data_IF_549275466646
#
_entry.id   IF_549275466646
#
_cell.length_a   1.000
_cell.length_b   1.000
_cell.length_c   1.000
_cell.angle_alpha   90.00
_cell.angle_beta   90.00
_cell.angle_gamma   90.00
#
_symmetry.space_group_name_H-M   'P 1'
#
loop_
_entity.id
_entity.type
_entity.pdbx_description
1 polymer ?
#
# COMPACT_ATOMS: atom_id res chain seq x y z
N UNK A 1 -98.26 -10.54 22.67
CA UNK A 1 -96.85 -11.12 23.31
C UNK A 1 -96.69 -12.47 22.89
N UNK A 2 -95.34 -12.63 22.39
CA UNK A 2 -95.09 -13.85 22.05
C UNK A 2 -93.56 -13.51 21.41
N UNK A 3 -92.94 -13.95 22.55
CA UNK A 3 -91.27 -14.20 22.56
C UNK A 3 -90.87 -15.08 21.38
N UNK A 4 -89.73 -14.67 21.47
CA UNK A 4 -88.86 -14.60 20.46
C UNK A 4 -87.58 -15.85 20.00
N UNK A 5 -87.67 -16.37 19.02
CA UNK A 5 -86.90 -17.40 19.02
C UNK A 5 -85.14 -16.73 18.07
N UNK A 6 -83.92 -16.70 18.22
CA UNK A 6 -83.27 -15.86 17.60
C UNK A 6 -82.47 -16.93 16.20
N UNK A 7 -81.54 -16.04 15.24
CA UNK A 7 -81.37 -16.40 14.24
C UNK A 7 -80.51 -17.67 13.81
N UNK A 8 -80.83 -18.12 12.37
CA UNK A 8 -79.81 -19.38 11.70
C UNK A 8 -78.69 -18.02 10.98
N UNK A 9 -77.51 -18.96 11.23
CA UNK A 9 -75.95 -18.64 10.83
C UNK A 9 -75.95 -19.19 9.64
N UNK A 10 -75.48 -18.43 8.38
CA UNK A 10 -75.16 -18.60 6.83
C UNK A 10 -73.30 -18.98 7.00
N UNK A 11 -73.59 -20.34 6.60
CA UNK A 11 -72.22 -20.76 6.47
C UNK A 11 -71.17 -20.12 4.97
N UNK A 12 -70.34 -18.86 5.41
CA UNK A 12 -69.59 -18.31 4.25
C UNK A 12 -68.47 -19.81 3.66
N UNK A 13 -68.39 -19.87 3.34
CA UNK A 13 -67.01 -20.81 2.22
C UNK A 13 -65.96 -20.30 2.76
N UNK A 14 -64.78 -21.09 3.04
CA UNK A 14 -63.54 -20.54 3.29
C UNK A 14 -62.59 -20.62 2.09
N UNK A 15 -61.96 -19.76 1.78
CA UNK A 15 -61.17 -19.87 0.95
C UNK A 15 -59.97 -20.53 0.66
N UNK A 16 -59.41 -21.45 -0.16
CA UNK A 16 -58.38 -22.09 -0.38
C UNK A 16 -56.78 -21.19 0.02
N UNK A 17 -55.75 -21.72 0.64
CA UNK A 17 -54.56 -20.63 0.97
C UNK A 17 -53.84 -20.59 -0.42
N UNK A 18 -53.73 -19.48 -0.44
CA UNK A 18 -52.63 -18.78 -1.57
C UNK A 18 -51.36 -19.14 -0.96
N UNK A 19 -50.40 -19.91 -2.24
CA UNK A 19 -49.15 -20.53 -2.12
C UNK A 19 -48.44 -19.21 -1.52
N UNK A 20 -47.49 -19.17 -0.92
CA UNK A 20 -46.49 -18.22 -0.57
C UNK A 20 -45.30 -18.31 -1.13
N UNK A 21 -44.94 -17.06 -1.91
CA UNK A 21 -44.05 -17.30 -2.79
C UNK A 21 -42.85 -17.99 -2.18
N UNK A 22 -41.87 -19.31 -2.88
CA UNK A 22 -41.29 -19.47 -2.71
C UNK A 22 -40.09 -18.80 -2.59
N UNK A 23 -39.70 -19.05 -1.14
CA UNK A 23 -38.10 -18.38 -0.68
C UNK A 23 -36.28 -19.09 -1.46
N UNK A 24 -36.34 -17.54 -2.43
CA UNK A 24 -35.23 -18.56 -3.81
C UNK A 24 -34.10 -18.36 -2.21
N UNK A 25 -33.84 -19.05 -1.83
CA UNK A 25 -32.70 -19.25 -1.19
C UNK A 25 -31.32 -18.97 -1.63
N UNK A 26 -30.35 -17.65 -1.77
CA UNK A 26 -29.55 -17.42 -2.12
C UNK A 26 -28.71 -18.36 -2.56
N UNK A 27 -28.54 -19.52 -1.60
CA UNK A 27 -27.69 -20.69 -1.64
C UNK A 27 -28.43 -21.72 -3.38
N UNK A 28 -29.52 -21.26 -3.54
CA UNK A 28 -29.86 -22.05 -4.80
C UNK A 28 -29.49 -21.50 -5.87
N UNK A 29 -28.65 -20.15 -5.99
CA UNK A 29 -28.13 -19.92 -7.49
C UNK A 29 -27.07 -20.58 -7.64
N UNK A 30 -26.70 -20.17 -9.04
CA UNK A 30 -25.64 -20.76 -9.77
C UNK A 30 -24.25 -20.04 -9.45
N UNK A 31 -22.86 -20.46 -9.45
CA UNK A 31 -21.80 -19.79 -8.70
C UNK A 31 -21.49 -18.75 -10.05
N UNK A 32 -21.55 -18.34 -10.70
CA UNK A 32 -21.87 -17.25 -11.76
C UNK A 32 -22.23 -15.88 -11.10
N UNK A 33 -23.63 -16.35 -10.73
CA UNK A 33 -24.51 -15.60 -10.33
C UNK A 33 -24.27 -15.06 -8.62
N UNK A 34 -23.71 -15.47 -7.59
CA UNK A 34 -23.43 -15.52 -6.73
C UNK A 34 -21.97 -14.94 -6.38
N UNK A 35 -21.22 -15.26 -7.64
CA UNK A 35 -19.76 -13.79 -7.88
C UNK A 35 -20.40 -12.98 -8.10
N UNK A 36 -21.45 -12.83 -9.16
CA UNK A 36 -21.59 -11.08 -9.98
C UNK A 36 -22.22 -10.28 -8.41
N UNK A 37 -23.07 -11.07 -7.36
CA UNK A 37 -23.83 -10.72 -6.25
C UNK A 37 -22.87 -10.00 -5.15
N UNK A 38 -21.93 -11.11 -4.94
CA UNK A 38 -20.66 -10.63 -3.82
C UNK A 38 -19.88 -9.74 -4.08
N UNK A 39 -19.41 -9.98 -5.46
CA UNK A 39 -18.43 -8.88 -5.88
C UNK A 39 -18.92 -7.14 -5.97
N UNK A 40 -20.11 -7.13 -5.49
CA UNK A 40 -20.93 -5.81 -5.37
C UNK A 40 -21.69 -5.40 -3.99
N UNK A 41 -20.59 -6.43 -3.15
CA UNK A 41 -20.70 -6.10 -1.76
C UNK A 41 -19.65 -5.13 -1.29
N UNK A 42 -18.99 -4.62 -0.69
CA UNK A 42 -18.02 -4.37 0.23
C UNK A 42 -16.89 -5.31 0.78
N UNK A 43 -15.56 -5.72 0.89
CA UNK A 43 -15.24 -6.42 1.32
C UNK A 43 -14.87 -6.42 2.95
N UNK A 44 -15.86 -5.10 3.84
CA UNK A 44 -16.14 -5.33 4.92
C UNK A 44 -16.77 -6.16 5.64
N UNK A 45 -17.80 -6.66 4.11
CA UNK A 45 -18.77 -7.83 5.20
C UNK A 45 -18.21 -9.11 4.78
N UNK A 46 -17.21 -9.36 3.95
CA UNK A 46 -16.78 -10.75 3.52
C UNK A 46 -16.09 -11.48 4.82
N UNK A 47 -15.60 -10.84 6.03
CA UNK A 47 -15.39 -11.72 6.90
C UNK A 47 -16.70 -12.63 7.77
N UNK A 48 -17.84 -12.27 7.11
CA UNK A 48 -18.46 -12.91 7.74
C UNK A 48 -19.11 -14.17 6.74
N UNK A 49 -19.14 -13.85 5.72
CA UNK A 49 -19.64 -14.92 4.24
C UNK A 49 -19.03 -16.25 4.74
N UNK A 50 -17.37 -16.29 4.95
CA UNK A 50 -17.25 -17.62 5.52
C UNK A 50 -17.70 -18.63 6.48
N UNK A 51 -18.53 -17.53 7.35
CA UNK A 51 -19.19 -18.43 8.84
C UNK A 51 -20.40 -18.99 8.15
N UNK A 52 -21.59 -18.41 7.34
CA UNK A 52 -22.53 -19.00 6.50
C UNK A 52 -22.75 -19.96 6.02
N UNK A 53 -21.56 -19.96 5.45
CA UNK A 53 -21.62 -21.40 3.75
C UNK A 53 -20.45 -21.50 3.72
N UNK A 54 -19.44 -23.22 3.64
CA UNK A 54 -18.68 -23.39 2.99
C UNK A 54 -18.73 -23.18 1.30
N UNK A 55 -19.76 -22.66 0.86
CA UNK A 55 -19.75 -22.41 -0.33
C UNK A 55 -19.56 -21.03 -0.76
N UNK A 56 -20.05 -19.92 0.15
CA UNK A 56 -19.44 -18.39 -0.04
C UNK A 56 -17.81 -18.33 0.25
N UNK A 57 -17.37 -19.16 1.20
CA UNK A 57 -15.80 -19.38 1.67
C UNK A 57 -15.17 -19.79 0.13
N UNK A 58 -15.75 -20.66 -0.49
CA UNK A 58 -15.21 -20.94 -1.73
C UNK A 58 -14.80 -20.42 -2.65
N UNK A 59 -16.37 -19.50 -2.96
CA UNK A 59 -16.44 -18.05 -3.85
C UNK A 59 -15.54 -17.28 -3.90
N UNK A 60 -15.18 -16.91 -2.30
CA UNK A 60 -13.78 -15.59 -2.13
C UNK A 60 -12.52 -16.15 -2.27
N UNK A 61 -12.53 -17.35 -1.90
CA UNK A 61 -10.80 -18.01 -2.94
C UNK A 61 -11.04 -18.09 -4.17
N UNK A 62 -11.88 -18.05 -4.84
CA UNK A 62 -11.74 -17.74 -6.66
C UNK A 62 -11.39 -16.53 -6.50
N UNK A 63 -10.21 -16.92 -8.29
CA UNK A 63 -9.71 -15.84 -8.50
C UNK A 63 -10.69 -14.82 -9.13
N UNK A 64 -12.19 -15.79 -9.89
CA UNK A 64 -13.22 -14.87 -10.29
C UNK A 64 -13.87 -13.63 -9.79
N UNK A 65 -14.36 -14.11 -8.33
CA UNK A 65 -14.55 -13.03 -7.72
C UNK A 65 -13.72 -11.92 -8.29
N UNK A 66 -12.51 -11.85 -8.03
CA UNK A 66 -11.76 -10.54 -8.16
C UNK A 66 -11.44 -9.76 -9.33
N UNK A 67 -11.52 -11.12 -10.40
CA UNK A 67 -11.96 -10.53 -12.13
C UNK A 67 -13.21 -9.55 -12.16
N UNK A 68 -14.34 -10.21 -11.44
CA UNK A 68 -15.57 -9.39 -11.26
C UNK A 68 -15.20 -8.12 -10.78
N UNK A 69 -15.10 -7.92 -9.65
CA UNK A 69 -14.48 -6.88 -9.00
C UNK A 69 -14.19 -5.84 -9.79
N UNK A 70 -12.80 -6.07 -10.27
CA UNK A 70 -12.06 -5.29 -11.06
C UNK A 70 -12.92 -4.97 -12.66
N UNK A 71 -13.46 -5.38 -12.97
CA UNK A 71 -14.66 -5.21 -14.61
C UNK A 71 -15.73 -4.81 -14.28
N UNK A 72 -16.26 -4.40 -12.65
CA UNK A 72 -17.14 -3.85 -12.28
C UNK A 72 -16.70 -2.47 -11.50
N UNK A 73 -15.30 -2.03 -11.78
CA UNK A 73 -14.43 -0.71 -10.79
C UNK A 73 -15.10 -0.78 -9.62
N UNK A 74 -15.02 -1.97 -8.84
CA UNK A 74 -15.36 -2.25 -7.42
C UNK A 74 -14.29 -2.82 -6.69
N UNK A 75 -13.32 -2.52 -7.10
CA UNK A 75 -12.00 -2.86 -6.27
C UNK A 75 -11.75 -1.84 -4.73
N UNK A 76 -11.32 -2.21 -4.16
CA UNK A 76 -11.49 -1.12 -2.99
C UNK A 76 -9.55 -1.67 -2.54
N UNK A 77 -8.72 -0.14 -2.42
CA UNK A 77 -7.37 0.12 -1.80
C UNK A 77 -7.45 -0.39 -0.49
N UNK A 78 -6.25 -1.14 -0.21
CA UNK A 78 -5.98 -1.56 1.26
C UNK A 78 -4.66 -1.32 1.45
N UNK A 79 -4.98 -0.76 2.51
CA UNK A 79 -3.03 -0.84 3.09
C UNK A 79 -2.66 -1.73 4.15
N UNK A 80 -1.00 -1.62 3.72
CA UNK A 80 -0.49 -2.95 4.43
C UNK A 80 0.89 -2.67 5.05
N UNK A 81 1.11 -2.50 5.79
CA UNK A 81 2.46 -2.51 6.68
C UNK A 81 3.29 -3.60 7.04
N UNK A 82 4.74 -3.22 6.51
CA UNK A 82 5.82 -4.16 6.97
C UNK A 82 6.62 -3.59 7.92
N UNK A 83 6.53 -3.87 9.31
CA UNK A 83 7.03 -3.52 10.57
C UNK A 83 8.41 -4.37 10.72
N UNK A 84 9.49 -3.72 11.47
CA UNK A 84 10.51 -4.30 12.17
C UNK A 84 10.83 -3.37 13.15
N UNK A 85 10.69 -4.57 14.32
CA UNK A 85 11.86 -3.68 15.74
C UNK A 85 13.18 -3.70 16.01
N UNK A 86 13.75 -2.72 16.98
CA UNK A 86 15.02 -3.16 16.52
C UNK A 86 15.67 -4.64 17.37
N UNK A 87 15.09 -4.86 18.08
CA UNK A 87 15.67 -6.24 19.09
C UNK A 87 14.69 -7.43 18.92
N UNK A 88 13.82 -7.08 17.90
CA UNK A 88 12.83 -8.41 17.32
C UNK A 88 13.59 -9.48 15.69
N UNK A 89 14.18 -10.59 15.86
CA UNK A 89 14.47 -10.52 14.32
C UNK A 89 13.46 -10.90 13.70
N UNK A 90 12.21 -10.88 13.88
CA UNK A 90 11.44 -10.93 13.19
C UNK A 90 10.70 -10.03 12.32
N UNK A 91 9.96 -10.32 11.09
CA UNK A 91 9.18 -8.56 10.46
C UNK A 91 7.80 -9.19 10.75
N UNK A 92 6.69 -8.50 10.17
CA UNK A 92 5.96 -8.18 10.76
C UNK A 92 4.95 -7.62 9.70
N UNK A 93 4.18 -8.68 8.94
CA UNK A 93 3.60 -8.26 7.70
C UNK A 93 1.83 -8.19 8.59
N UNK A 94 1.30 -6.68 7.72
CA UNK A 94 0.21 -5.82 8.26
C UNK A 94 -0.71 -5.68 8.04
N UNK A 95 -2.27 -5.74 7.58
CA UNK A 95 -3.01 -4.88 6.51
C UNK A 95 -4.03 -4.42 7.64
N UNK A 96 -4.67 -3.30 7.30
CA UNK A 96 -5.58 -2.55 8.08
C UNK A 96 -6.71 -2.99 7.55
N UNK A 97 -7.64 -3.27 8.42
CA UNK A 97 -8.89 -3.72 8.08
C UNK A 97 -10.22 -2.75 9.05
N UNK A 98 -11.18 -2.57 8.56
CA UNK A 98 -12.26 -1.99 9.29
C UNK A 98 -13.21 -3.20 9.40
N UNK A 99 -13.71 -2.89 11.12
CA UNK A 99 -15.04 -3.56 11.82
C UNK A 99 -16.13 -2.70 10.92
N UNK A 100 -17.50 -3.69 10.70
CA UNK A 100 -18.67 -3.05 10.34
C UNK A 100 -19.35 -2.64 11.76
N UNK A 101 -19.04 -2.75 12.79
CA UNK A 101 -20.11 -3.00 13.86
C UNK A 101 -19.46 -2.47 15.32
N UNK A 102 -18.38 -1.75 15.19
CA UNK A 102 -17.93 -1.32 16.27
C UNK A 102 -18.63 0.20 16.08
N UNK A 103 -19.65 0.43 17.24
CA UNK A 103 -20.22 0.98 17.22
C UNK A 103 -18.90 2.82 17.64
N UNK A 104 -19.30 3.51 16.86
CA UNK A 104 -19.01 4.73 17.61
C UNK A 104 -19.07 5.51 18.55
N UNK A 105 -19.01 4.61 19.46
CA UNK A 105 -19.23 4.97 20.99
C UNK A 105 -18.05 6.14 21.82
N UNK A 106 -16.68 5.73 21.25
CA UNK A 106 -15.50 6.34 21.81
C UNK A 106 -14.98 6.96 20.93
N UNK A 107 -15.28 7.45 19.77
CA UNK A 107 -14.56 8.16 18.55
C UNK A 107 -13.77 7.60 17.70
N UNK A 108 -13.64 6.50 17.99
CA UNK A 108 -12.68 5.48 17.11
C UNK A 108 -13.38 5.09 15.63
N UNK A 109 -12.12 5.34 14.99
CA UNK A 109 -12.50 4.84 13.65
C UNK A 109 -13.08 3.67 12.88
N UNK A 110 -13.23 2.82 13.70
CA UNK A 110 -13.25 1.54 13.62
C UNK A 110 -12.06 0.42 12.91
N UNK A 111 -11.43 1.35 12.46
CA UNK A 111 -9.89 0.11 12.24
C UNK A 111 -8.98 -0.20 12.88
N UNK A 112 -8.68 -1.75 12.68
CA UNK A 112 -8.10 -2.23 13.20
C UNK A 112 -6.70 -3.02 12.47
N UNK A 113 -5.37 -3.18 12.52
CA UNK A 113 -4.54 -4.04 12.31
C UNK A 113 -4.82 -5.46 12.13
N UNK A 114 -4.81 -6.03 10.78
CA UNK A 114 -4.87 -7.71 10.99
C UNK A 114 -3.20 -8.22 10.70
N UNK A 115 -2.62 -9.40 11.13
CA UNK A 115 -1.58 -10.02 11.00
C UNK A 115 -1.60 -11.00 9.77
N UNK A 116 -0.62 -10.97 8.70
CA UNK A 116 -0.69 -11.58 7.91
C UNK A 116 0.39 -12.80 7.64
N UNK A 117 0.16 -14.10 8.15
CA UNK A 117 1.19 -15.19 8.21
C UNK A 117 2.27 -15.06 7.42
N UNK A 118 3.59 -14.49 7.45
CA UNK A 118 4.89 -14.32 6.75
C UNK A 118 5.39 -16.29 7.03
N UNK A 119 5.81 -16.74 6.03
CA UNK A 119 6.53 -18.30 5.99
C UNK A 119 8.05 -17.87 6.69
N UNK A 120 8.17 -19.09 7.38
CA UNK A 120 9.61 -18.76 7.98
C UNK A 120 10.80 -18.49 7.04
N UNK A 121 10.20 -19.42 5.77
CA UNK A 121 11.80 -18.93 4.61
C UNK A 121 11.55 -17.50 4.00
N UNK A 122 10.49 -16.76 4.40
CA UNK A 122 10.94 -15.37 4.29
C UNK A 122 11.73 -14.35 4.93
N UNK A 123 12.22 -14.88 5.92
CA UNK A 123 12.98 -14.02 7.15
C UNK A 123 14.81 -14.78 6.95
N UNK A 124 15.46 -13.74 7.45
CA UNK A 124 14.97 -12.42 7.50
C UNK A 124 15.66 -11.41 6.41
N UNK A 125 15.01 -11.44 4.85
CA UNK A 125 15.27 -10.40 3.97
C UNK A 125 14.43 -9.60 4.50
N UNK A 126 15.46 -8.08 5.05
CA UNK A 126 14.60 -6.95 5.09
C UNK A 126 14.97 -6.41 3.55
N UNK A 127 13.73 -5.86 3.33
CA UNK A 127 13.55 -5.16 2.23
C UNK A 127 12.76 -3.92 2.35
N UNK A 128 13.21 -2.69 1.88
CA UNK A 128 12.67 -1.31 1.57
C UNK A 128 11.64 -1.79 0.22
N UNK A 129 11.86 -2.49 -0.54
CA UNK A 129 11.61 -2.59 -1.80
C UNK A 129 10.29 -2.90 -1.82
N UNK A 130 9.40 -2.35 -1.97
CA UNK A 130 7.69 -2.76 -1.73
C UNK A 130 7.54 -2.31 -2.76
N UNK A 131 6.84 -3.29 -3.70
CA UNK A 131 6.02 -2.72 -4.74
C UNK A 131 4.45 -3.25 -5.11
N UNK A 132 3.50 -2.34 -5.00
CA UNK A 132 1.84 -3.06 -5.23
C UNK A 132 1.83 -2.99 -7.05
N UNK A 133 1.52 -4.27 -7.66
CA UNK A 133 1.10 -4.01 -8.71
C UNK A 133 -0.83 -4.57 -8.86
N UNK A 134 -1.74 -4.00 -9.38
CA UNK A 134 -2.84 -4.54 -8.47
C UNK A 134 -3.42 -4.96 -7.34
N UNK A 135 -3.61 -6.24 -7.20
CA UNK A 135 -3.98 -7.00 -5.29
C UNK A 135 -2.53 -8.06 -5.04
N UNK A 136 -1.13 -7.62 -6.41
CA UNK A 136 0.04 -8.32 -5.30
C UNK A 136 0.76 -7.60 -4.75
N UNK A 137 1.53 -7.49 -4.12
CA UNK A 137 2.94 -6.99 -3.41
C UNK A 137 3.80 -8.03 -3.23
N UNK A 138 4.47 -6.91 -4.48
CA UNK A 138 6.53 -7.55 -4.49
C UNK A 138 7.54 -6.72 -3.60
N UNK A 139 7.90 -7.86 -2.61
CA UNK A 139 9.08 -7.58 -1.94
C UNK A 139 10.17 -7.91 -2.58
N UNK A 140 11.14 -7.22 -3.09
CA UNK A 140 12.24 -7.46 -3.43
C UNK A 140 13.78 -7.17 -2.84
N UNK A 141 14.47 -8.41 -3.36
CA UNK A 141 15.58 -8.43 -2.29
C UNK A 141 15.75 -8.35 -0.79
N UNK A 142 16.82 -7.47 -0.57
CA UNK A 142 16.97 -7.15 0.91
C UNK A 142 17.91 -7.96 1.52
N UNK A 143 18.21 -7.33 2.86
CA UNK A 143 19.36 -7.75 3.62
C UNK A 143 19.14 -8.82 4.78
N UNK A 144 19.76 -9.90 4.89
CA UNK A 144 19.72 -11.06 6.34
C UNK A 144 20.48 -9.97 7.63
N UNK A 145 19.87 -8.97 8.23
CA UNK A 145 20.56 -8.09 9.17
C UNK A 145 20.66 -9.12 10.27
N UNK A 146 21.68 -10.36 10.74
CA UNK A 146 21.40 -10.83 12.03
C UNK A 146 21.83 -9.88 12.87
N UNK A 147 22.12 -9.19 14.18
CA UNK A 147 22.45 -7.77 15.38
C UNK A 147 23.46 -8.00 15.42
N UNK A 148 24.29 -9.28 15.25
CA UNK A 148 25.99 -9.18 15.08
C UNK A 148 26.91 -8.87 14.33
N UNK A 149 25.90 -8.75 12.61
CA UNK A 149 26.61 -8.20 11.39
C UNK A 149 27.45 -6.87 11.22
N UNK A 150 28.59 -6.36 11.59
CA UNK A 150 29.10 -5.50 11.39
C UNK A 150 28.35 -4.86 10.26
N UNK A 151 28.34 -3.41 9.65
CA UNK A 151 27.79 -2.90 8.36
C UNK A 151 28.00 -3.54 7.30
N UNK A 152 29.54 -3.82 7.00
CA UNK A 152 30.49 -4.45 6.19
C UNK A 152 29.98 -6.26 5.70
N UNK A 153 29.07 -6.60 6.65
CA UNK A 153 28.61 -7.82 6.51
C UNK A 153 27.21 -8.38 6.06
N UNK A 154 26.82 -7.24 5.39
CA UNK A 154 25.40 -6.95 4.67
C UNK A 154 25.30 -8.17 3.84
N UNK A 155 24.49 -9.09 4.34
CA UNK A 155 24.21 -10.49 3.30
C UNK A 155 23.00 -9.79 2.25
N UNK A 156 23.41 -9.44 1.04
CA UNK A 156 22.24 -9.04 -0.21
C UNK A 156 21.76 -10.39 -0.41
N UNK A 157 20.14 -10.34 -1.15
CA UNK A 157 19.26 -11.19 -1.61
C UNK A 157 18.80 -10.97 -2.98
N UNK A 158 18.70 -11.91 -3.70
CA UNK A 158 18.12 -11.88 -4.97
C UNK A 158 16.76 -11.99 -5.15
N UNK A 159 16.23 -12.90 -3.91
CA UNK A 159 14.92 -13.45 -4.31
C UNK A 159 13.76 -12.58 -3.78
N UNK A 160 12.71 -12.70 -4.65
CA UNK A 160 11.13 -11.83 -5.05
C UNK A 160 10.27 -13.01 -4.46
N UNK A 161 9.44 -12.10 -3.32
CA UNK A 161 8.26 -12.92 -2.72
C UNK A 161 6.88 -12.21 -3.30
N UNK A 162 6.12 -12.78 -3.61
CA UNK A 162 4.51 -11.61 -3.82
C UNK A 162 3.56 -12.81 -2.85
N UNK A 163 3.05 -11.39 -2.23
CA UNK A 163 2.12 -11.35 -1.03
C UNK A 163 1.01 -11.32 -2.08
N UNK A 164 -0.21 -12.41 -2.22
CA UNK A 164 -1.64 -11.76 -2.90
C UNK A 164 -2.31 -11.32 -1.65
N UNK A 165 -3.08 -10.12 -1.51
CA UNK A 165 -3.71 -9.42 -0.96
C UNK A 165 -5.18 -9.64 -0.85
N UNK A 166 -5.34 -10.53 -1.84
CA UNK A 166 -7.26 -11.50 -1.70
C UNK A 166 -6.89 -12.49 -1.13
N UNK A 167 -5.86 -13.25 -0.84
CA UNK A 167 -6.10 -14.54 -0.45
C UNK A 167 -5.09 -14.06 0.99
N UNK A 168 -4.33 -13.10 1.36
CA UNK A 168 -3.33 -12.89 1.97
C UNK A 168 -2.21 -14.35 2.00
N UNK A 169 -1.98 -14.67 1.02
CA UNK A 169 -1.00 -16.12 0.61
C UNK A 169 0.28 -14.80 0.20
N UNK A 170 1.47 -15.86 0.36
CA UNK A 170 3.21 -15.91 -0.17
C UNK A 170 3.47 -16.99 -1.49
N UNK A 171 3.77 -16.21 -2.40
CA UNK A 171 4.43 -16.80 -3.44
C UNK A 171 5.90 -16.35 -3.37
N UNK A 172 6.85 -17.19 -4.42
CA UNK A 172 7.90 -17.02 -4.88
C UNK A 172 7.52 -16.62 -5.97
N UNK A 173 8.51 -15.30 -6.87
CA UNK A 173 8.56 -14.64 -8.51
C UNK A 173 9.90 -15.05 -8.77
N UNK A 174 10.38 -14.67 -9.99
CA UNK A 174 11.75 -15.23 -10.60
C UNK A 174 12.82 -14.50 -9.48
N UNK A 175 13.70 -14.57 -8.89
CA UNK A 175 14.78 -14.24 -8.66
C UNK A 175 15.69 -13.07 -9.64
N UNK A 176 15.88 -11.87 -9.49
CA UNK A 176 16.21 -11.21 -9.41
C UNK A 176 18.14 -11.86 -10.07
N UNK A 177 19.04 -11.55 -10.99
CA UNK A 177 20.45 -11.48 -11.44
C UNK A 177 21.48 -10.68 -9.96
N UNK A 178 20.78 -9.56 -10.04
CA UNK A 178 21.66 -8.95 -9.20
C UNK A 178 21.08 -9.21 -7.51
N UNK A 179 21.72 -9.27 -6.43
CA UNK A 179 21.53 -9.65 -5.32
C UNK A 179 21.88 -8.11 -4.82
N UNK A 180 20.79 -7.58 -4.07
CA UNK A 180 20.21 -6.61 -3.39
C UNK A 180 20.26 -6.27 -1.84
N UNK A 181 20.50 -5.09 -1.34
CA UNK A 181 19.84 -4.91 -0.05
C UNK A 181 18.64 -3.95 0.59
N UNK A 182 18.63 -3.74 1.05
CA UNK A 182 17.20 -3.24 2.01
C UNK A 182 17.47 -1.80 1.35
N UNK A 183 18.75 -0.75 0.91
CA UNK A 183 19.02 0.46 0.25
C UNK A 183 18.32 0.74 -1.55
N UNK A 184 17.94 -0.83 -1.55
CA UNK A 184 17.61 -0.33 -3.60
C UNK A 184 15.75 -0.04 -3.64
N UNK A 185 15.88 0.89 -4.28
CA UNK A 185 14.46 0.89 -4.73
C UNK A 185 13.99 0.15 -5.91
N UNK A 186 12.78 0.20 -6.17
CA UNK A 186 11.56 -0.07 -7.26
C UNK A 186 10.36 0.63 -7.62
N UNK A 187 9.97 0.69 -8.81
CA UNK A 187 9.22 1.31 -9.33
C UNK A 187 8.04 0.45 -9.83
N UNK A 188 6.89 0.40 -10.27
CA UNK A 188 6.14 -0.21 -11.13
C UNK A 188 5.85 1.13 -12.54
N UNK A 189 6.42 0.51 -13.61
CA UNK A 189 6.45 1.45 -14.85
C UNK A 189 5.81 0.73 -15.74
N UNK A 190 5.03 1.00 -16.87
CA UNK A 190 4.56 0.46 -18.29
C UNK A 190 4.79 -1.26 -18.25
N UNK A 191 3.95 -1.51 -16.67
CA UNK A 191 4.36 -2.83 -17.02
C UNK A 191 5.06 -3.73 -16.60
N UNK A 192 6.77 -3.44 -16.48
CA UNK A 192 7.50 -3.71 -15.41
C UNK A 192 7.77 -2.93 -13.74
N UNK A 193 8.37 -3.92 -13.07
CA UNK A 193 8.98 -3.64 -12.35
C UNK A 193 10.40 -3.05 -12.38
N UNK A 194 10.83 -2.09 -12.25
CA UNK A 194 12.13 -1.48 -12.38
C UNK A 194 12.70 -1.82 -11.03
N UNK A 195 14.24 -2.20 -10.73
CA UNK A 195 15.13 -2.42 -9.78
C UNK A 195 16.08 -1.42 -9.95
N UNK A 196 16.85 -0.29 -8.72
CA UNK A 196 17.94 0.12 -9.00
C UNK A 196 18.48 0.13 -7.23
N UNK A 197 20.17 0.08 -7.55
CA UNK A 197 20.92 0.57 -6.16
C UNK A 197 20.64 -0.57 -5.54
N UNK A 198 21.40 -0.28 -3.81
CA UNK A 198 21.25 -1.63 -2.61
C UNK A 198 22.13 -2.89 -3.34
N UNK A 199 23.10 -2.42 -4.25
CA UNK A 199 24.33 -3.96 -4.67
C UNK A 199 25.84 -3.33 -3.94
N UNK A 200 26.07 -4.28 -3.89
CA UNK A 200 27.73 -4.91 -3.48
C UNK A 200 28.72 -3.10 -4.34
N UNK A 201 29.60 -2.47 -3.60
CA UNK A 201 30.09 -1.32 -4.26
C UNK A 201 30.97 -2.29 -5.58
N UNK A 202 31.43 -3.02 -5.92
CA UNK A 202 32.06 -3.69 -7.63
C UNK A 202 30.74 -3.47 -7.87
N UNK A 203 29.68 -3.43 -7.70
CA UNK A 203 29.15 -3.90 -9.47
C UNK A 203 28.22 -1.82 -9.69
N UNK A 204 28.85 -1.24 -8.57
CA UNK A 204 27.64 -0.03 -9.07
C UNK A 204 28.67 0.20 -10.33
N UNK A 205 29.55 -0.22 -10.83
CA UNK A 205 30.09 0.67 -12.16
C UNK A 205 29.76 -0.75 -13.52
N UNK A 206 28.84 -1.30 -12.88
CA UNK A 206 28.41 -2.87 -14.31
C UNK A 206 27.09 -2.19 -14.49
N UNK A 207 26.60 -2.40 -15.97
CA UNK A 207 25.85 -2.25 -16.73
C UNK A 207 24.70 -2.90 -16.72
N UNK A 208 24.28 -3.77 -15.99
CA UNK A 208 23.71 -4.81 -14.74
C UNK A 208 23.00 -3.91 -13.70
N UNK A 209 23.76 -2.75 -13.18
CA UNK A 209 22.78 -2.05 -12.18
C UNK A 209 21.66 -1.76 -12.23
N UNK A 210 20.39 -1.84 -13.19
CA UNK A 210 19.35 -1.72 -13.17
C UNK A 210 18.68 -3.09 -13.99
N UNK A 211 17.44 -3.93 -13.33
CA UNK A 211 17.20 -4.81 -13.70
C UNK A 211 15.88 -4.37 -13.80
N UNK A 212 15.13 -5.10 -14.80
CA UNK A 212 13.08 -4.66 -15.32
C UNK A 212 13.04 -6.10 -14.84
N UNK A 213 11.94 -5.89 -14.13
CA UNK A 213 10.78 -7.85 -14.03
C UNK A 213 9.60 -7.13 -14.38
N UNK A 214 9.69 -7.98 -16.59
CA UNK A 214 8.57 -7.94 -16.84
C UNK A 214 7.62 -9.15 -16.49
N UNK A 215 6.42 -8.22 -16.04
CA UNK A 215 5.15 -8.75 -15.44
C UNK A 215 4.44 -9.65 -16.13
N UNK A 216 4.59 -9.55 -17.78
CA UNK A 216 4.24 -10.20 -18.78
C UNK A 216 4.13 -12.17 -18.66
N UNK A 217 5.87 -11.69 -19.48
CA UNK A 217 7.00 -12.70 -19.73
C UNK A 217 7.36 -13.16 -18.14
N UNK A 218 7.33 -12.47 -17.26
CA UNK A 218 7.90 -13.24 -15.92
C UNK A 218 9.37 -12.62 -15.34
N UNK A 219 10.37 -12.00 -16.78
CA UNK A 219 11.47 -12.65 -16.89
C UNK A 219 12.23 -11.15 -16.22
N UNK A 220 13.69 -11.18 -15.43
CA UNK A 220 14.37 -10.27 -15.37
C UNK A 220 15.16 -9.83 -16.91
N UNK A 221 15.24 -8.69 -17.11
CA UNK A 221 16.38 -7.89 -18.02
C UNK A 221 17.02 -6.88 -17.62
N UNK A 222 18.47 -6.83 -18.30
CA UNK A 222 19.14 -5.66 -17.59
C UNK A 222 18.18 -4.33 -18.56
N UNK A 223 18.38 -3.44 -17.77
CA UNK A 223 18.25 -1.93 -17.91
C UNK A 223 19.69 -1.46 -18.57
N UNK A 224 19.97 -0.29 -19.69
CA UNK A 224 21.37 -0.39 -19.82
C UNK A 224 21.43 1.18 -19.05
N UNK A 225 22.60 0.88 -18.42
CA UNK A 225 23.07 2.29 -17.20
C UNK A 225 23.83 2.91 -17.95
N UNK A 226 23.43 4.44 -18.22
CA UNK A 226 24.24 5.42 -18.58
C UNK A 226 25.55 5.53 -18.39
N UNK A 227 25.88 5.19 -17.00
CA UNK A 227 27.24 5.38 -16.53
C UNK A 227 27.20 6.55 -16.10
N UNK A 228 26.20 6.75 -15.23
CA UNK A 228 25.69 7.98 -13.88
C UNK A 228 26.20 7.73 -12.98
N UNK A 229 27.75 7.27 -12.64
CA UNK A 229 28.23 7.46 -11.33
C UNK A 229 29.73 7.56 -11.74
N UNK A 230 30.30 8.78 -11.88
CA UNK A 230 31.18 9.13 -11.53
C UNK A 230 32.16 9.13 -10.13
N UNK A 231 32.77 8.03 -9.69
CA UNK A 231 33.56 7.37 -8.37
C UNK A 231 34.08 8.93 -8.20
N UNK A 232 33.82 9.86 -7.59
CA UNK A 232 34.29 10.52 -6.37
C UNK A 232 34.85 10.10 -5.37
N UNK A 233 36.44 9.96 -5.45
CA UNK A 233 37.12 9.01 -4.25
C UNK A 233 36.65 9.17 -2.94
N UNK A 234 36.31 10.02 -2.21
CA UNK A 234 36.60 10.82 -0.97
C UNK A 234 34.92 10.96 -0.39
N UNK A 235 33.68 10.42 -0.92
CA UNK A 235 32.25 10.21 -0.22
C UNK A 235 32.13 8.81 -0.74
N UNK A 236 32.54 7.62 0.04
CA UNK A 236 32.38 6.68 0.10
C UNK A 236 31.10 5.99 0.44
N UNK A 237 30.48 6.72 1.57
CA UNK A 237 28.99 6.37 2.24
C UNK A 237 28.12 6.91 1.43
N UNK A 238 27.75 7.85 0.24
CA UNK A 238 26.71 8.13 0.11
C UNK A 238 26.36 7.51 -1.45
N UNK A 239 26.75 6.64 -2.05
CA UNK A 239 26.37 5.68 -3.00
C UNK A 239 25.28 4.22 -3.55
N UNK A 240 24.79 4.16 -2.14
CA UNK A 240 24.10 2.72 -1.97
C UNK A 240 22.67 3.15 -1.92
N UNK A 241 21.91 4.17 -1.76
CA UNK A 241 20.49 4.49 -1.63
C UNK A 241 20.16 5.24 -3.09
N UNK A 242 19.61 4.04 -3.82
CA UNK A 242 18.54 4.40 -5.00
C UNK A 242 17.19 5.16 -4.57
N UNK A 243 16.31 6.01 -5.31
CA UNK A 243 15.17 6.33 -5.07
C UNK A 243 14.87 6.49 -6.47
N UNK A 244 13.32 5.76 -6.52
CA UNK A 244 12.79 5.75 -7.98
C UNK A 244 11.11 6.15 -7.70
N UNK A 245 10.50 7.24 -8.82
CA UNK A 245 9.26 7.48 -8.86
C UNK A 245 8.71 7.68 -10.50
N UNK A 246 7.45 7.46 -10.48
CA UNK A 246 7.01 7.10 -11.98
C UNK A 246 6.36 8.30 -11.69
N UNK A 247 6.35 9.41 -12.88
CA UNK A 247 5.51 10.44 -13.42
C UNK A 247 5.48 11.34 -14.28
N UNK A 248 3.94 11.48 -15.21
CA UNK A 248 3.69 11.97 -16.31
C UNK A 248 4.40 10.79 -17.15
N UNK A 249 4.52 9.91 -17.29
CA UNK A 249 5.20 8.94 -17.97
C UNK A 249 6.29 8.50 -18.57
N UNK A 250 7.24 9.06 -17.37
CA UNK A 250 8.37 9.02 -17.19
C UNK A 250 9.00 8.00 -16.16
N UNK A 251 9.89 7.89 -15.73
CA UNK A 251 10.75 6.76 -14.34
C UNK A 251 11.93 7.66 -14.30
N UNK A 252 11.75 8.08 -12.94
CA UNK A 252 13.02 9.01 -12.13
C UNK A 252 13.62 7.92 -11.30
N UNK A 253 15.01 8.01 -11.51
CA UNK A 253 15.63 7.05 -10.90
C UNK A 253 16.81 8.41 -10.43
N UNK A 254 16.66 8.04 -8.43
CA UNK A 254 17.53 9.28 -8.24
C UNK A 254 18.75 8.15 -7.30
N UNK A 255 20.06 8.61 -7.66
CA UNK A 255 21.56 8.11 -6.97
C UNK A 255 22.52 9.22 -7.25
N UNK A 256 23.68 8.88 -6.79
CA UNK A 256 25.08 10.15 -6.73
C UNK A 256 24.47 11.00 -7.98
N UNK A 257 24.42 11.05 -8.85
CA UNK A 257 23.84 12.14 -9.99
C UNK A 257 22.44 11.65 -10.76
N UNK A 258 21.59 12.21 -10.77
CA UNK A 258 20.14 11.94 -10.49
C UNK A 258 19.20 12.21 -12.37
N UNK A 259 18.81 11.02 -12.55
CA UNK A 259 18.90 10.56 -13.70
C UNK A 259 17.10 10.31 -14.32
N UNK A 260 16.93 10.46 -15.50
CA UNK A 260 15.33 10.04 -15.96
C UNK A 260 15.79 9.11 -17.08
N UNK A 261 14.80 8.18 -16.96
CA UNK A 261 14.51 7.25 -17.70
C UNK A 261 12.95 7.55 -18.80
N UNK A 262 13.00 8.05 -19.89
CA UNK A 262 12.16 8.06 -21.01
C UNK A 262 11.87 6.56 -21.47
N UNK A 263 10.84 5.77 -21.49
CA UNK A 263 10.78 4.01 -22.25
C UNK A 263 10.40 4.70 -23.41
N UNK A 264 9.01 5.44 -23.80
CA UNK A 264 9.51 5.76 -25.18
C UNK A 264 10.37 5.48 -26.26
N UNK A 265 11.29 6.57 -25.77
CA UNK A 265 12.97 6.94 -26.60
C UNK A 265 13.67 5.41 -25.97
N UNK A 266 13.40 4.59 -25.24
CA UNK A 266 14.14 3.59 -24.37
C UNK A 266 15.71 4.19 -24.39
N UNK A 267 15.70 5.34 -23.80
CA UNK A 267 16.81 6.56 -22.82
C UNK A 267 16.71 6.91 -22.12
N UNK A 268 17.76 7.19 -21.48
CA UNK A 268 18.12 8.34 -20.25
C UNK A 268 18.18 9.38 -20.89
N UNK A 269 18.17 10.00 -20.06
CA UNK A 269 18.61 11.49 -19.75
C UNK A 269 18.68 12.39 -18.90
N UNK A 270 19.99 12.88 -18.75
CA UNK A 270 20.40 14.19 -17.65
C UNK A 270 18.89 14.93 -17.47
N UNK A 271 18.65 15.19 -16.10
CA UNK A 271 18.02 16.08 -15.35
C UNK A 271 17.95 17.38 -16.07
N UNK A 272 17.25 17.91 -16.45
CA UNK A 272 17.19 19.46 -16.91
C UNK A 272 16.30 20.61 -15.89
N UNK A 273 15.46 20.89 -16.23
CA UNK A 273 14.57 22.00 -15.36
C UNK A 273 13.70 21.20 -14.48
N UNK A 274 13.72 19.55 -14.25
CA UNK A 274 12.60 18.96 -13.83
C UNK A 274 13.81 18.43 -12.19
N UNK A 275 15.21 19.09 -12.75
CA UNK A 275 15.50 18.90 -11.31
C UNK A 275 15.16 19.22 -10.04
N UNK A 276 14.42 20.59 -10.05
CA UNK A 276 14.14 21.57 -9.17
C UNK A 276 12.92 21.00 -8.42
N UNK A 277 11.81 20.57 -9.32
CA UNK A 277 11.09 19.64 -8.38
C UNK A 277 11.24 18.36 -7.63
N UNK A 278 12.49 17.82 -8.23
CA UNK A 278 12.89 16.29 -8.31
C UNK A 278 13.49 15.93 -6.84
N UNK A 279 14.88 17.00 -6.70
CA UNK A 279 16.00 17.54 -5.68
C UNK A 279 15.12 17.22 -4.35
N UNK A 280 13.89 17.59 -4.40
CA UNK A 280 13.07 17.58 -2.71
C UNK A 280 12.35 16.35 -2.57
N UNK A 281 12.18 15.44 -3.66
CA UNK A 281 12.09 13.55 -3.59
C UNK A 281 13.51 13.07 -3.06
N UNK A 282 14.46 13.34 -3.47
CA UNK A 282 15.59 13.08 -3.49
C UNK A 282 15.72 12.54 -2.11
N UNK A 283 15.51 14.26 -1.75
CA UNK A 283 16.48 14.31 -0.25
C UNK A 283 15.46 13.82 0.96
N UNK A 284 14.08 14.07 0.56
CA UNK A 284 12.94 13.93 1.16
C UNK A 284 11.88 12.25 1.36
N UNK A 285 11.99 11.92 2.43
CA UNK A 285 11.59 10.44 2.21
C UNK A 285 10.36 9.84 2.76
N UNK A 286 9.28 11.04 2.29
CA UNK A 286 7.78 10.64 2.62
C UNK A 286 7.30 11.19 1.81
N UNK A 287 6.98 10.79 0.22
CA UNK A 287 6.25 11.17 -0.88
C UNK A 287 5.30 9.98 -1.02
N UNK A 288 4.24 10.61 -1.98
CA UNK A 288 3.90 10.00 -2.88
C UNK A 288 3.41 10.10 -4.47
N UNK A 289 2.75 9.57 -5.39
CA UNK A 289 2.62 9.84 -6.49
C UNK A 289 0.56 9.64 -6.68
N UNK A 290 0.00 10.73 -7.04
CA UNK A 290 -1.62 10.62 -6.95
C UNK A 290 -1.90 11.25 -8.29
N UNK A 291 -2.83 10.85 -9.12
CA UNK A 291 -3.24 11.11 -10.32
C UNK A 291 -2.36 12.18 -11.27
N UNK A 292 -0.97 11.86 -10.95
CA UNK A 292 0.27 12.26 -11.54
C UNK A 292 0.56 13.79 -11.23
N UNK A 293 0.33 14.28 -9.90
CA UNK A 293 1.21 15.05 -9.14
C UNK A 293 1.81 14.45 -8.19
N UNK A 294 2.94 14.98 -7.59
CA UNK A 294 3.57 14.43 -6.68
C UNK A 294 3.78 15.30 -5.13
N UNK A 295 2.93 14.68 -4.27
CA UNK A 295 2.96 14.96 -3.04
C UNK A 295 3.87 14.38 -1.83
N UNK A 296 4.66 15.50 -0.69
CA UNK A 296 5.28 15.41 0.17
C UNK A 296 4.75 15.62 1.48
N UNK A 297 5.06 15.13 2.42
CA UNK A 297 5.49 15.67 3.89
C UNK A 297 6.73 16.36 4.19
N UNK A 298 6.85 17.53 4.31
CA UNK A 298 7.67 18.00 4.94
C UNK A 298 8.07 18.05 6.05
N UNK A 299 9.81 17.45 6.75
CA UNK A 299 9.80 17.36 7.68
C UNK A 299 10.13 18.17 8.56
N UNK A 300 10.43 19.61 8.06
CA UNK A 300 11.08 20.57 8.34
C UNK A 300 10.03 21.41 8.88
N UNK A 301 9.56 22.08 8.31
CA UNK A 301 8.40 23.06 7.93
C UNK A 301 6.55 22.44 9.09
N UNK A 302 6.51 20.76 8.87
CA UNK A 302 5.42 20.21 9.06
C UNK A 302 4.33 19.89 8.25
N UNK A 303 4.54 20.46 7.43
CA UNK A 303 3.23 20.64 6.10
C UNK A 303 3.53 19.78 5.36
N UNK A 304 2.15 19.30 4.37
CA UNK A 304 1.98 18.53 3.45
C UNK A 304 2.33 19.78 2.47
N UNK A 305 2.56 19.40 1.41
CA UNK A 305 3.23 20.09 0.20
C UNK A 305 2.54 19.02 -1.10
N UNK A 306 2.37 20.18 -2.56
CA UNK A 306 2.25 19.19 -3.91
C UNK A 306 2.91 20.15 -4.79
N UNK A 307 3.32 19.40 -5.50
CA UNK A 307 3.92 20.19 -6.78
C UNK A 307 3.17 20.94 -7.78
N UNK A 308 2.91 21.71 -8.00
CA UNK A 308 2.04 22.25 -8.86
C UNK A 308 3.10 22.92 -10.72
N UNK A 309 3.16 21.95 -11.46
CA UNK A 309 3.42 21.76 -12.52
C UNK A 309 2.86 23.14 -13.52
N UNK A 310 2.34 23.66 -13.08
CA UNK A 310 1.82 24.75 -13.94
C UNK A 310 2.40 26.33 -13.98
N UNK A 311 3.16 26.16 -12.17
CA UNK A 311 3.71 27.38 -11.58
C UNK A 311 5.28 26.79 -11.81
N UNK A 312 5.24 25.41 -11.85
CA UNK A 312 6.89 25.19 -11.43
C UNK A 312 7.22 25.26 -10.11
N UNK A 313 6.30 25.24 -9.12
CA UNK A 313 6.61 25.67 -7.53
C UNK A 313 6.10 24.42 -6.38
N UNK A 314 6.36 23.81 -5.33
CA UNK A 314 5.88 23.56 -4.34
C UNK A 314 5.11 24.52 -3.60
N UNK A 315 3.72 24.24 -3.46
CA UNK A 315 2.59 24.91 -2.33
C UNK A 315 1.74 23.80 -1.66
N UNK A 316 2.06 24.85 -0.66
CA UNK A 316 1.54 24.03 0.70
C UNK A 316 0.12 23.78 0.59
N UNK A 317 -0.69 22.47 0.84
CA UNK A 317 -1.38 21.57 0.96
C UNK A 317 -2.59 22.57 1.93
N UNK A 318 -3.26 23.06 1.72
CA UNK A 318 -4.35 23.55 3.17
C UNK A 318 -5.24 22.64 3.26
N UNK A 319 -5.65 22.83 4.22
CA UNK A 319 -6.97 22.26 4.99
C UNK A 319 -7.15 20.76 5.48
N UNK A 320 -5.61 20.73 5.95
CA UNK A 320 -5.24 20.01 6.96
C UNK A 320 -5.49 20.05 8.46
N UNK A 321 -6.22 21.09 9.13
CA UNK A 321 -6.59 21.60 10.43
C UNK A 321 -7.10 20.33 11.11
N UNK A 322 -6.32 19.83 12.28
CA UNK A 322 -6.80 18.94 12.43
C UNK A 322 -5.99 17.84 13.02
N UNK A 323 -5.05 17.35 12.07
CA UNK A 323 -3.93 16.15 12.36
C UNK A 323 -3.55 16.92 13.60
N UNK A 324 -2.71 15.63 14.37
CA UNK A 324 -2.08 15.90 15.76
C UNK A 324 -0.72 16.61 15.41
N UNK A 325 -0.30 17.45 16.19
CA UNK A 325 1.71 17.98 15.73
C UNK A 325 1.92 16.71 15.89
N UNK A 326 3.05 16.14 14.89
CA UNK A 326 4.17 15.41 15.02
C UNK A 326 5.13 15.85 16.06
N UNK A 327 6.07 15.12 16.45
CA UNK A 327 7.12 14.86 17.23
C UNK A 327 8.28 15.86 16.52
N UNK A 328 8.75 17.08 16.92
CA UNK A 328 9.60 17.64 16.33
C UNK A 328 10.79 16.87 16.21
N UNK A 329 11.45 15.34 16.67
CA UNK A 329 12.34 14.58 16.22
C UNK A 329 12.32 13.98 15.02
N UNK A 330 12.77 14.14 14.29
CA UNK A 330 12.70 12.73 12.92
C UNK A 330 13.40 12.23 13.04
N UNK A 331 14.30 11.75 14.17
CA UNK A 331 15.01 10.45 14.27
C UNK A 331 14.03 9.55 15.08
N UNK A 332 12.93 9.61 15.81
CA UNK A 332 12.02 9.27 16.60
C UNK A 332 10.49 9.17 15.87
N UNK A 333 10.31 9.94 15.02
CA UNK A 333 9.02 9.90 14.37
C UNK A 333 9.30 9.26 12.45
N UNK A 334 8.62 7.96 12.47
CA UNK A 334 8.82 7.85 11.11
C UNK A 334 7.45 8.11 10.54
N UNK A 335 6.96 8.15 9.41
CA UNK A 335 6.42 8.68 8.53
C UNK A 335 6.54 7.62 7.06
N UNK A 336 5.00 7.39 6.65
CA UNK A 336 5.06 7.21 5.13
C UNK A 336 3.60 7.66 4.21
N UNK A 337 3.97 7.53 3.46
CA UNK A 337 2.63 8.20 2.41
C UNK A 337 2.34 7.22 1.57
N UNK A 338 1.21 7.00 1.31
CA UNK A 338 0.80 6.38 -0.08
C UNK A 338 -0.52 6.64 -0.48
N UNK A 339 -0.68 5.92 -2.13
CA UNK A 339 -2.03 6.80 -2.93
C UNK A 339 -3.22 5.29 -2.21
N UNK A 340 -4.22 5.80 -2.01
CA UNK A 340 -5.51 5.37 -1.97
C UNK A 340 -6.69 5.21 -2.87
N UNK A 341 -6.10 5.73 -3.98
CA UNK A 341 -6.82 5.68 -5.23
C UNK A 341 -7.60 7.06 -5.00
N UNK A 342 -6.44 7.96 -5.35
CA UNK A 342 -6.93 9.62 -5.40
C UNK A 342 -7.10 10.27 -4.31
N UNK A 343 -6.49 9.80 -3.11
CA UNK A 343 -6.74 9.80 -1.62
C UNK A 343 -4.90 9.76 -1.01
N UNK A 344 -4.72 10.86 -0.28
CA UNK A 344 -3.73 10.58 0.83
C UNK A 344 -3.60 9.46 1.86
N UNK A 345 -2.95 8.22 2.16
CA UNK A 345 -2.97 7.57 3.21
C UNK A 345 -1.74 7.98 3.92
N UNK A 346 -1.72 9.10 5.06
CA UNK A 346 -0.60 9.22 5.58
C UNK A 346 -0.51 8.37 7.07
N UNK A 347 0.93 7.79 7.17
CA UNK A 347 0.66 7.24 8.52
C UNK A 347 2.09 7.50 9.14
N UNK A 348 1.86 7.63 10.60
CA UNK A 348 3.50 7.80 11.45
C UNK A 348 3.34 6.98 12.68
N UNK A 349 4.63 6.86 13.61
CA UNK A 349 4.51 6.40 14.68
C UNK A 349 4.59 7.31 15.57
N UNK A 350 4.46 7.19 16.72
CA UNK A 350 4.38 8.25 17.96
C UNK A 350 4.77 7.21 19.26
N UNK A 351 6.34 7.47 19.50
CA UNK A 351 6.46 7.50 20.70
C UNK A 351 5.79 7.86 21.91
N UNK A 352 5.15 7.29 23.00
CA UNK A 352 4.88 7.95 24.74
C UNK A 352 5.98 8.10 25.37
N UNK A 353 7.51 8.83 25.67
CA UNK A 353 7.85 8.23 26.41
C UNK A 353 7.25 8.36 28.13
N UNK A 354 6.34 9.47 28.22
CA UNK A 354 5.77 9.64 29.45
C UNK A 354 4.97 8.53 30.15
N UNK A 355 4.25 7.76 29.35
CA UNK A 355 3.32 6.83 30.29
C UNK A 355 3.32 5.14 29.90
N UNK A 356 4.37 4.74 29.91
CA UNK A 356 5.11 3.17 29.49
C UNK A 356 5.65 2.82 28.41
N UNK A 357 6.26 3.83 28.15
CA UNK A 357 6.90 2.88 26.71
C UNK A 357 6.44 2.47 25.97
N UNK A 358 5.23 3.03 25.41
CA UNK A 358 4.38 2.54 24.17
C UNK A 358 4.46 3.14 23.31
N UNK A 359 4.72 2.41 22.09
CA UNK A 359 4.76 3.61 20.62
C UNK A 359 3.59 2.96 19.84
N UNK A 360 2.49 4.00 19.64
CA UNK A 360 1.69 3.80 18.27
C UNK A 360 1.56 4.01 17.12
N UNK A 361 1.09 3.51 16.16
CA UNK A 361 1.55 3.76 14.36
C UNK A 361 -0.66 4.35 14.25
N UNK A 362 -0.09 5.60 13.55
CA UNK A 362 -1.79 6.24 13.37
C UNK A 362 -1.71 6.36 11.90
N UNK A 363 -2.78 6.35 11.27
CA UNK A 363 -3.50 6.71 10.37
C UNK A 363 -4.26 7.66 10.20
N UNK A 364 -3.90 8.48 8.99
CA UNK A 364 -5.05 9.49 8.47
C UNK A 364 -5.02 8.71 7.14
N UNK A 365 -6.73 8.96 6.59
CA UNK A 365 -7.01 9.10 5.10
C UNK A 365 -7.12 10.23 4.92
N UNK A 366 -6.69 11.18 4.13
CA UNK A 366 -7.13 13.05 3.27
C UNK A 366 -7.21 12.51 2.06
N UNK A 367 -8.93 13.33 1.83
CA UNK A 367 -9.44 13.49 0.44
C UNK A 367 -9.14 14.47 0.02
N UNK A 368 -8.58 14.57 -1.07
CA UNK A 368 -7.98 15.82 -2.46
C UNK A 368 -8.94 16.22 -2.89
N UNK A 369 -9.14 17.49 -2.77
CA UNK A 369 -9.63 18.17 -3.87
C UNK A 369 -9.18 19.66 -4.66
N UNK A 370 -9.64 20.04 -5.97
CA UNK A 370 -8.93 20.86 -6.14
C UNK A 370 -10.12 22.18 -6.39
N UNK A 371 -10.04 23.93 -5.80
CA UNK A 371 -10.65 24.25 -5.73
C UNK A 371 -10.55 25.51 -6.86
N UNK A 372 -10.70 26.44 -6.89
CA UNK A 372 -11.07 27.98 -7.50
C UNK A 372 -9.91 28.10 -7.94
N UNK A 373 -8.97 29.15 -9.06
CA UNK A 373 -7.12 28.71 -9.01
C UNK A 373 -6.52 27.94 -8.92
N UNK A 374 -7.11 26.63 -8.90
CA UNK A 374 -5.71 25.56 -8.97
C UNK A 374 -5.17 25.42 -7.98
N UNK A 375 -5.92 25.51 -6.57
CA UNK A 375 -5.21 25.59 -5.09
C UNK A 375 -6.08 24.06 -5.14
N UNK A 376 -4.55 23.52 -4.26
CA UNK A 376 -5.31 21.80 -3.56
C UNK A 376 -5.54 21.60 -2.35
N UNK A 377 -6.61 21.33 -1.63
CA UNK A 377 -7.20 21.31 -0.55
C UNK A 377 -7.51 19.90 -0.06
N UNK A 378 -6.45 19.53 1.34
CA UNK A 378 -6.71 18.71 1.42
C UNK A 378 -8.28 18.28 2.81
N UNK A 379 -9.02 17.41 3.15
CA UNK A 379 -9.44 16.98 3.82
C UNK A 379 -9.65 15.42 4.77
N UNK A 380 -8.99 15.98 6.27
CA UNK A 380 -9.37 14.51 6.90
C UNK A 380 -10.04 13.71 7.03
N UNK A 381 -10.39 12.89 6.22
CA UNK A 381 -11.91 11.67 6.95
C UNK A 381 -12.11 11.38 7.66
N UNK A 382 -10.69 10.75 8.59
CA UNK A 382 -10.55 9.83 9.73
C UNK A 382 -8.95 9.82 10.19
N UNK A 383 -8.53 9.90 11.15
CA UNK A 383 -7.33 9.68 11.60
C UNK A 383 -7.41 8.92 13.03
N UNK A 384 -6.94 7.99 13.50
CA UNK A 384 -6.76 6.55 14.42
C UNK A 384 -5.54 6.22 14.50
N UNK A 385 -5.74 5.46 16.09
CA UNK A 385 -4.44 4.87 16.37
C UNK A 385 -4.64 2.89 15.74
N UNK A 386 -3.62 3.07 15.26
CA UNK A 386 -4.10 1.42 14.36
C UNK A 386 -3.64 0.41 14.65
N UNK A 387 -2.39 0.46 15.38
CA UNK A 387 -1.32 -0.63 15.84
C UNK A 387 -0.76 0.14 17.67
N UNK A 388 -0.89 -0.14 18.70
CA UNK A 388 -0.17 -0.36 20.07
C UNK A 388 1.08 -1.30 20.13
N UNK A 389 2.17 -0.80 20.66
CA UNK A 389 3.20 -2.08 20.23
C UNK A 389 4.32 -0.96 21.72
N UNK A 390 5.10 -2.03 22.21
CA UNK A 390 5.86 -1.55 22.99
C UNK A 390 7.31 -1.50 22.60
N UNK A 391 7.35 -0.95 21.74
CA UNK A 391 8.72 -0.87 21.40
C UNK A 391 8.73 0.53 20.06
N UNK A 392 9.47 1.10 20.11
CA UNK A 392 9.58 1.68 18.49
C UNK A 392 9.94 0.91 17.01
N UNK A 393 9.26 1.58 15.95
CA UNK A 393 9.78 0.57 14.64
C UNK A 393 10.85 0.98 14.47
N UNK A 394 12.12 -0.40 14.11
CA UNK A 394 13.33 0.31 13.54
C UNK A 394 13.15 0.48 11.86
N UNK A 395 11.71 0.09 11.48
CA UNK A 395 11.50 0.25 10.22
C UNK A 395 10.05 0.28 9.89
N UNK A 396 10.02 1.43 8.88
CA UNK A 396 8.44 1.56 8.88
C UNK A 396 8.20 1.54 7.59
N UNK A 397 7.37 0.26 6.91
CA UNK A 397 7.42 0.80 5.13
C UNK A 397 5.66 0.88 5.13
N UNK A 398 5.24 1.44 4.25
CA UNK A 398 3.56 1.01 3.63
C UNK A 398 3.47 1.00 2.41
N UNK A 399 2.87 0.32 1.54
CA UNK A 399 2.27 -0.01 0.14
C UNK A 399 0.09 -0.20 0.14
N UNK A 400 0.30 0.50 -0.46
CA UNK A 400 -1.27 0.09 -1.11
C UNK A 400 -1.59 -1.11 -2.21
N UNK A 401 -2.50 -1.55 -2.31
CA UNK A 401 -2.95 -2.36 -3.04
C UNK A 401 -4.37 -2.62 -3.39
N UNK A 402 -4.67 -3.20 -4.77
CA UNK A 402 -6.19 -2.95 -4.91
C UNK A 402 -6.87 -4.06 -4.81
N UNK A 403 -7.69 -4.44 -4.31
CA UNK A 403 -8.56 -5.54 -3.76
C UNK A 403 -10.16 -5.82 -4.22
#
# INVERSE_FOLDING_TARGET
MSRIDPPHDKKKKKPSPETEPTSISILSLPDDLLINCISRVSRLYYHNLPRVSKRFRSILRSPDLYATRSRLNRTEMCIYLYLRFPFDPKTYWLTLTRLPSRNVTNGSSGYYVEKIPCPNYLRPAQSSTLVAVGSDIYKIGGANHLHECKIWKRNYCSSVSVLDCRTHTWRQAPSMQMKRNANATATLFEGKIYVAGGCDEKYVSYPNWIEAFDLETQTWGPVTNPRVFRLWEEDRVKGFEAKSVSLEGKLYIFGDESAVYNPEEGKWSELGREMCRMRRVERELCHCVIDDVLFLWDKHSRVFKWYDSKSDEWKDLSGIEGLPELSPDPQVCQVAMVDLGGKIGFLWDQYLYETNQECRIWCAEITLERRDGDEMWGKVEWFDSVLRTHESCFSFHVVSASV
#
